data_IF_714867401210
#
_entry.id   IF_714867401210
#
_cell.length_a   1.000
_cell.length_b   1.000
_cell.length_c   1.000
_cell.angle_alpha   90.00
_cell.angle_beta   90.00
_cell.angle_gamma   90.00
#
_symmetry.space_group_name_H-M   'P 1'
#
loop_
_entity.id
_entity.type
_entity.pdbx_description
1 polymer ?
#
# COMPACT_ATOMS: atom_id res chain seq x y z
N UNK A 1 -8.46 23.06 16.73
CA UNK A 1 -7.13 22.92 15.87
C UNK A 1 -7.70 20.99 15.34
N UNK A 2 -7.76 20.28 14.15
CA UNK A 2 -8.37 19.53 13.75
C UNK A 2 -7.31 18.52 13.75
N UNK A 3 -7.71 17.51 14.70
CA UNK A 3 -7.28 16.43 15.50
C UNK A 3 -6.54 15.29 14.20
N UNK A 4 -5.94 16.09 13.07
CA UNK A 4 -5.86 15.19 12.02
C UNK A 4 -4.20 15.25 11.52
N UNK A 5 -3.57 16.07 12.26
CA UNK A 5 -1.59 16.39 11.84
C UNK A 5 -0.89 16.03 13.42
N UNK A 6 -1.37 15.09 13.50
CA UNK A 6 -0.20 14.54 14.67
C UNK A 6 0.66 13.09 13.92
N UNK A 7 1.96 13.40 13.90
CA UNK A 7 3.07 12.25 13.32
C UNK A 7 2.82 11.24 14.42
N UNK A 8 1.94 10.53 14.64
CA UNK A 8 1.63 9.55 15.65
C UNK A 8 1.48 8.19 15.14
N UNK A 9 2.42 7.26 15.91
CA UNK A 9 1.66 5.85 15.76
C UNK A 9 0.59 5.34 16.40
N UNK A 10 -0.18 4.97 15.94
CA UNK A 10 -1.92 4.74 16.38
C UNK A 10 -1.76 3.21 16.89
N UNK A 11 -0.80 2.28 16.58
CA UNK A 11 -0.19 0.75 16.63
C UNK A 11 1.10 -0.43 15.80
N UNK A 12 1.41 -0.56 16.60
CA UNK A 12 3.03 -0.93 16.71
C UNK A 12 3.02 -2.36 16.26
N UNK A 13 1.74 -2.60 17.00
CA UNK A 13 1.55 -4.19 16.51
C UNK A 13 1.13 -4.37 15.36
N UNK A 14 0.15 -3.51 14.62
CA UNK A 14 -0.08 -3.29 13.34
C UNK A 14 0.75 -3.61 12.23
N UNK A 15 1.86 -2.66 12.87
CA UNK A 15 2.71 -2.56 11.90
C UNK A 15 3.78 -3.88 12.00
N UNK A 16 3.89 -4.41 13.01
CA UNK A 16 4.53 -5.88 12.93
C UNK A 16 3.83 -6.94 12.29
N UNK A 17 2.46 -6.79 12.64
CA UNK A 17 1.72 -7.91 11.47
C UNK A 17 2.11 -7.93 10.41
N UNK A 18 2.05 -6.92 9.96
CA UNK A 18 2.13 -6.46 8.04
C UNK A 18 3.42 -7.08 8.10
N UNK A 19 4.52 -6.70 8.50
CA UNK A 19 6.25 -7.06 8.56
C UNK A 19 5.92 -8.41 8.21
N UNK A 20 5.64 -9.08 9.37
CA UNK A 20 5.49 -10.51 9.92
C UNK A 20 5.03 -11.36 8.29
N UNK A 21 3.55 -10.84 8.15
CA UNK A 21 3.32 -11.27 7.10
C UNK A 21 3.45 -11.45 6.08
N UNK A 22 4.56 -9.61 5.16
CA UNK A 22 5.41 -10.33 4.22
C UNK A 22 6.58 -11.31 4.54
N UNK A 23 7.02 -10.95 5.56
CA UNK A 23 8.45 -12.34 5.68
C UNK A 23 7.84 -13.99 5.29
N UNK A 24 6.51 -14.09 5.76
CA UNK A 24 6.40 -15.66 6.10
C UNK A 24 5.23 -15.39 4.63
N UNK A 25 5.27 -14.12 3.70
CA UNK A 25 4.21 -14.99 2.45
C UNK A 25 5.09 -15.76 1.68
N UNK A 26 4.74 -16.74 1.42
CA UNK A 26 5.29 -17.18 -0.25
C UNK A 26 4.48 -16.51 -1.51
N UNK A 27 5.56 -16.43 -2.42
CA UNK A 27 5.31 -15.44 -3.54
C UNK A 27 6.27 -14.74 -4.09
N UNK A 28 6.43 -13.83 -5.14
CA UNK A 28 7.29 -13.28 -5.62
C UNK A 28 7.52 -11.32 -5.10
N UNK A 29 8.19 -10.86 -4.93
CA UNK A 29 8.63 -9.47 -4.39
C UNK A 29 7.39 -9.02 -4.73
N UNK A 30 6.88 -8.70 -5.67
CA UNK A 30 5.75 -8.15 -6.09
C UNK A 30 3.91 -8.50 -5.13
N UNK A 31 4.52 -10.04 -4.77
CA UNK A 31 2.95 -10.11 -4.23
C UNK A 31 3.18 -9.60 -2.96
N UNK A 32 4.56 -9.62 -2.18
CA UNK A 32 5.32 -8.99 -1.02
C UNK A 32 4.86 -7.54 -0.69
N UNK A 33 5.21 -6.65 -1.82
CA UNK A 33 5.13 -5.19 -2.41
C UNK A 33 3.39 -5.14 -2.06
N UNK A 34 3.04 -5.75 -2.55
CA UNK A 34 1.43 -5.52 -2.07
C UNK A 34 0.71 -5.84 -1.12
N UNK A 35 1.25 -7.07 -0.52
CA UNK A 35 0.77 -7.35 1.06
C UNK A 35 1.47 -6.29 1.85
N UNK A 36 2.19 -5.81 1.55
CA UNK A 36 3.27 -4.12 2.39
C UNK A 36 2.67 -3.34 2.32
N UNK A 37 1.71 -3.03 1.13
CA UNK A 37 1.19 -1.35 0.48
C UNK A 37 -0.18 -1.50 0.86
N UNK A 38 -1.11 -2.94 0.59
CA UNK A 38 -2.46 -3.17 1.42
C UNK A 38 -2.64 -3.28 3.19
N UNK A 39 -1.65 -3.74 3.62
CA UNK A 39 -1.47 -4.06 5.09
C UNK A 39 -1.69 -2.67 5.89
N UNK A 40 -0.53 -1.66 5.24
CA UNK A 40 -0.55 -0.40 5.92
C UNK A 40 -1.70 0.40 5.45
N UNK A 41 -2.55 0.22 4.10
CA UNK A 41 -3.48 0.88 3.80
C UNK A 41 -4.77 0.73 4.92
N UNK A 42 -5.07 -0.79 5.13
CA UNK A 42 -6.17 -1.14 5.90
C UNK A 42 -6.04 -1.06 6.81
N UNK A 43 -5.01 -1.42 7.73
CA UNK A 43 -5.12 -1.33 9.36
C UNK A 43 -4.49 0.16 9.69
N UNK A 44 -4.27 0.96 8.42
CA UNK A 44 -3.78 1.97 9.13
C UNK A 44 -3.28 2.44 10.85
N UNK A 45 -2.09 2.06 10.53
CA UNK A 45 -1.21 1.93 11.60
C UNK A 45 -0.77 3.60 12.03
N UNK A 46 -0.82 4.45 11.09
CA UNK A 46 -0.67 5.83 11.31
C UNK A 46 -2.02 6.94 12.25
N UNK A 47 -1.69 7.91 12.68
CA UNK A 47 -2.67 8.91 12.98
C UNK A 47 -2.96 9.71 11.31
N UNK A 48 -2.02 9.60 10.45
CA UNK A 48 -2.40 10.31 9.61
C UNK A 48 -1.21 10.16 8.54
N UNK A 49 -1.50 9.59 7.32
CA UNK A 49 -0.11 9.44 6.50
C UNK A 49 0.05 8.22 6.06
N UNK A 50 -1.39 7.44 6.31
CA UNK A 50 -0.64 5.74 5.91
C UNK A 50 -0.83 5.65 4.41
N UNK A 51 -1.38 6.17 3.97
CA UNK A 51 -1.36 6.36 2.07
C UNK A 51 -0.32 6.20 1.49
N UNK A 52 0.48 7.30 1.92
CA UNK A 52 1.73 8.05 1.33
C UNK A 52 2.77 6.84 1.93
N UNK A 53 2.79 6.43 3.52
CA UNK A 53 3.62 5.68 3.79
C UNK A 53 3.28 4.16 3.01
N UNK A 54 2.19 3.54 2.97
CA UNK A 54 1.90 2.39 2.42
C UNK A 54 2.71 2.67 0.57
N UNK A 55 2.50 3.61 -0.12
CA UNK A 55 2.98 3.36 -1.57
C UNK A 55 4.53 3.82 -1.50
N UNK A 56 5.35 4.46 -0.25
CA UNK A 56 6.66 4.66 -0.59
C UNK A 56 7.34 3.54 0.23
N UNK A 57 6.35 2.59 1.09
CA UNK A 57 6.74 1.38 1.55
C UNK A 57 7.27 0.35 0.34
N UNK A 58 5.95 0.38 -0.80
CA UNK A 58 6.11 -0.55 -1.37
C UNK A 58 7.22 -0.41 -2.66
N UNK A 59 7.05 0.91 -3.16
CA UNK A 59 8.03 1.69 -3.67
C UNK A 59 9.80 1.62 -3.44
N UNK A 60 9.92 1.70 -2.13
CA UNK A 60 11.19 1.44 -1.70
C UNK A 60 11.46 -0.04 -1.44
N UNK A 61 10.41 -0.79 -0.71
CA UNK A 61 11.02 -2.27 -1.12
C UNK A 61 11.35 -3.13 -2.34
N UNK A 62 10.66 -2.50 -3.15
CA UNK A 62 10.48 -2.86 -4.63
C UNK A 62 11.92 -2.08 -5.39
N UNK A 63 12.62 -1.23 -5.12
CA UNK A 63 13.72 -0.35 -5.51
C UNK A 63 14.86 -1.69 -4.50
N UNK A 64 14.93 -1.70 -3.60
CA UNK A 64 15.89 -2.26 -2.68
C UNK A 64 16.37 -3.67 -2.91
N UNK A 65 15.19 -4.57 -3.70
CA UNK A 65 14.99 -6.01 -4.45
C UNK A 65 15.46 -5.76 -5.95
N UNK A 66 15.96 -4.72 -6.28
CA UNK A 66 16.43 -4.16 -7.47
C UNK A 66 15.04 -4.38 -8.60
N UNK A 67 14.20 -4.45 -8.35
CA UNK A 67 12.88 -4.62 -8.98
C UNK A 67 12.36 -2.94 -9.43
N UNK A 68 11.15 -2.94 -10.33
CA UNK A 68 10.83 -1.89 -10.82
C UNK A 68 9.40 -1.49 -10.65
N UNK A 69 9.46 0.10 -10.11
CA UNK A 69 7.70 0.24 -9.36
C UNK A 69 7.88 1.02 -10.34
N UNK A 70 6.64 0.94 -11.40
CA UNK A 70 6.26 1.76 -12.58
C UNK A 70 4.38 2.94 -12.64
N UNK A 71 4.57 2.37 -11.08
CA UNK A 71 3.37 3.61 -10.75
C UNK A 71 3.92 5.32 -10.95
N UNK A 72 3.63 6.29 -11.54
CA UNK A 72 4.19 7.12 -11.74
C UNK A 72 3.42 8.20 -10.50
N UNK A 73 3.63 9.36 -9.96
CA UNK A 73 3.32 10.58 -9.30
C UNK A 73 1.84 11.11 -9.64
N UNK A 74 0.99 10.29 -9.78
CA UNK A 74 -0.37 10.78 -10.44
C UNK A 74 -1.65 10.65 -9.38
N UNK A 75 -2.21 12.57 -9.13
CA UNK A 75 -3.33 12.36 -7.99
C UNK A 75 -4.05 11.44 -8.15
N UNK A 76 -4.46 11.30 -9.10
CA UNK A 76 -6.06 10.12 -9.52
C UNK A 76 -5.45 8.58 -9.03
N UNK A 77 -4.23 8.77 -8.38
CA UNK A 77 -3.96 7.55 -7.72
C UNK A 77 -4.84 7.35 -6.20
N UNK A 78 -4.99 8.59 -5.40
CA UNK A 78 -5.66 8.93 -4.48
C UNK A 78 -7.03 8.10 -4.24
N UNK A 79 -7.91 7.71 -5.75
CA UNK A 79 -9.33 7.34 -5.73
C UNK A 79 -8.56 5.49 -5.91
N UNK A 80 -7.55 5.06 -6.37
CA UNK A 80 -6.98 3.60 -5.89
C UNK A 80 -6.69 3.24 -5.05
N UNK A 81 -6.02 4.21 -4.12
CA UNK A 81 -5.98 3.80 -2.19
C UNK A 81 -7.05 3.95 -1.45
N UNK A 82 -8.02 4.46 -2.07
CA UNK A 82 -9.28 4.54 -1.52
C UNK A 82 -10.08 3.06 -1.87
N UNK A 83 -9.71 2.69 -3.06
CA UNK A 83 -10.18 1.21 -3.42
C UNK A 83 -9.59 0.31 -3.17
N UNK A 84 -8.06 0.47 -2.45
CA UNK A 84 -7.46 -0.64 -1.91
C UNK A 84 -8.13 -0.16 -0.48
N UNK A 85 -8.52 0.61 0.25
CA UNK A 85 -8.93 0.14 1.70
C UNK A 85 -10.08 -0.12 2.12
N UNK A 86 -11.59 0.14 0.67
CA UNK A 86 -12.29 -0.49 0.40
C UNK A 86 -12.62 -2.50 -0.19
N UNK A 87 -11.11 -2.59 -0.09
CA UNK A 87 -10.93 -3.91 -0.53
C UNK A 87 -11.59 -4.06 -2.47
N UNK A 88 -11.44 -3.24 -3.14
CA UNK A 88 -12.13 -3.62 -4.12
C UNK A 88 -11.22 -3.89 -5.20
N UNK A 89 -9.44 -4.15 -4.98
CA UNK A 89 -9.01 -4.66 -5.85
C UNK A 89 -8.28 -5.85 -5.39
N UNK A 90 -8.79 -6.82 -6.43
CA UNK A 90 -7.58 -8.23 -5.76
C UNK A 90 -5.97 -8.10 -5.64
N UNK A 91 -5.41 -8.52 -5.38
CA UNK A 91 -4.07 -8.80 -5.08
C UNK A 91 -3.27 -8.92 -6.41
N UNK A 92 -3.96 -9.55 -7.29
CA UNK A 92 -2.93 -9.47 -8.35
C UNK A 92 -3.78 -8.33 -9.72
N UNK A 93 -4.76 -7.61 -9.31
CA UNK A 93 -4.82 -6.12 -9.99
C UNK A 93 -4.20 -5.46 -9.54
N UNK A 94 -3.40 -5.13 -8.12
CA UNK A 94 -2.69 -4.63 -7.07
C UNK A 94 -1.33 -4.81 -8.15
N UNK A 95 -0.97 -6.02 -7.99
CA UNK A 95 0.28 -6.75 -8.49
C UNK A 95 0.71 -5.90 -10.02
N UNK A 96 -0.06 -6.37 -10.84
CA UNK A 96 -0.25 -5.70 -12.14
C UNK A 96 -0.25 -4.30 -12.21
N UNK A 97 -0.69 -3.39 -11.32
CA UNK A 97 -0.84 -2.12 -11.10
C UNK A 97 0.60 -1.81 -10.88
N UNK A 98 1.44 -2.06 -9.76
CA UNK A 98 2.89 -1.83 -9.16
C UNK A 98 3.80 -2.16 -10.34
N UNK A 99 3.56 -3.07 -10.88
CA UNK A 99 4.52 -3.73 -12.09
C UNK A 99 4.25 -2.97 -13.59
N UNK A 100 3.04 -2.20 -13.79
CA UNK A 100 2.86 -2.00 -15.27
C UNK A 100 2.32 -0.61 -15.09
N UNK A 101 2.03 -0.01 -14.39
CA UNK A 101 1.22 1.55 -13.88
C UNK A 101 -0.11 1.47 -13.94
N UNK A 102 -1.49 0.01 -15.01
CA UNK A 102 -2.23 0.17 -14.88
C UNK A 102 -3.14 -0.74 -13.99
N UNK A 103 -4.07 -0.11 -14.02
CA UNK A 103 -4.90 -0.31 -13.05
C UNK A 103 -6.35 -0.10 -13.15
N UNK A 104 -7.67 -0.86 -13.23
CA UNK A 104 -9.40 0.05 -13.23
C UNK A 104 -9.56 0.96 -12.18
N UNK A 105 -10.17 1.50 -13.05
CA UNK A 105 -10.59 2.80 -12.48
C UNK A 105 -11.76 2.11 -11.30
N UNK A 106 -11.17 2.88 -9.98
CA UNK A 106 -12.47 2.64 -8.67
C UNK A 106 -13.46 3.48 -8.59
N UNK A 107 -14.85 2.71 -9.12
CA UNK A 107 -16.15 3.37 -9.05
C UNK A 107 -16.73 2.38 -7.34
N UNK A 108 -17.20 3.70 -6.79
CA UNK A 108 -17.97 3.50 -5.66
C UNK A 108 -19.45 3.55 -6.14
N UNK A 109 -20.14 2.33 -6.02
CA UNK A 109 -21.59 1.71 -5.97
C UNK A 109 -22.30 2.83 -4.89
#
# INVERSE_FOLDING_TARGET
MKKADSPKVLSYHSIANVIEGCKSLDGDIYDKAVHLMKGIIQKHPFASGNRRTAFIVAKEFLLDNRAHFKIMDDPSYARVMQGIRENFYTNEELKEWIKNGKIREFNRR
#
